data_IF_313251364394
#
_entry.id   IF_313251364394
#
_cell.length_a   1.000
_cell.length_b   1.000
_cell.length_c   1.000
_cell.angle_alpha   90.00
_cell.angle_beta   90.00
_cell.angle_gamma   90.00
#
_symmetry.space_group_name_H-M   'P 1'
#
loop_
_entity.id
_entity.type
_entity.pdbx_description
1 polymer ?
#
# COMPACT_ATOMS: atom_id res chain seq x y z
N UNK A 1 6.35 34.24 -26.66
CA UNK A 1 7.55 34.38 -27.96
C UNK A 1 8.04 35.71 -28.60
N UNK A 2 8.89 36.17 -28.73
CA UNK A 2 9.43 37.21 -29.84
C UNK A 2 9.03 36.74 -31.10
N UNK A 3 8.72 38.03 -32.19
CA UNK A 3 8.49 37.44 -33.59
C UNK A 3 9.46 36.88 -33.97
N UNK A 4 9.08 35.68 -35.06
CA UNK A 4 10.43 35.06 -35.80
C UNK A 4 10.43 36.00 -36.74
N UNK A 5 11.49 36.20 -36.92
CA UNK A 5 11.89 36.49 -38.65
C UNK A 5 12.55 35.71 -39.03
N UNK A 6 11.76 35.41 -40.36
CA UNK A 6 12.77 34.45 -41.44
C UNK A 6 13.75 35.13 -42.36
N UNK A 7 15.01 34.39 -41.54
CA UNK A 7 16.10 34.80 -42.43
C UNK A 7 16.11 33.16 -43.58
N UNK A 8 15.59 33.87 -44.87
CA UNK A 8 16.36 33.25 -45.68
C UNK A 8 17.33 31.91 -45.73
N UNK A 9 17.73 31.92 -44.29
CA UNK A 9 18.76 30.95 -44.10
C UNK A 9 18.35 29.19 -44.18
N UNK A 10 19.37 28.39 -44.45
CA UNK A 10 18.93 26.78 -44.13
C UNK A 10 18.90 26.69 -42.32
N UNK A 11 19.70 27.33 -41.27
CA UNK A 11 19.78 27.61 -40.36
C UNK A 11 17.76 28.31 -39.50
N UNK A 12 18.21 29.51 -40.10
CA UNK A 12 16.40 29.91 -40.06
C UNK A 12 15.08 29.08 -40.44
N UNK A 13 15.36 27.64 -41.16
CA UNK A 13 14.30 26.79 -41.38
C UNK A 13 14.03 25.65 -40.32
N UNK A 14 15.60 24.99 -39.94
CA UNK A 14 16.12 24.47 -38.82
C UNK A 14 15.55 25.17 -37.50
N UNK A 15 15.55 26.44 -36.96
CA UNK A 15 15.03 26.57 -35.84
C UNK A 15 13.65 27.19 -35.95
N UNK A 16 12.80 27.36 -37.30
CA UNK A 16 11.48 27.03 -37.11
C UNK A 16 10.81 25.72 -36.98
N UNK A 17 11.27 24.93 -36.98
CA UNK A 17 11.16 23.12 -36.99
C UNK A 17 10.86 23.04 -35.53
N UNK A 18 12.56 23.54 -34.71
CA UNK A 18 12.37 23.27 -33.59
C UNK A 18 11.73 24.71 -32.71
N UNK A 19 11.39 25.21 -32.94
CA UNK A 19 10.22 25.71 -32.29
C UNK A 19 9.21 25.40 -32.11
N UNK A 20 8.50 24.89 -32.94
CA UNK A 20 7.53 23.86 -33.45
C UNK A 20 7.61 22.78 -32.30
N UNK A 21 8.53 22.12 -32.32
CA UNK A 21 8.73 20.65 -31.76
C UNK A 21 8.69 21.21 -29.66
N UNK A 22 9.19 22.25 -29.47
CA UNK A 22 9.42 23.06 -28.13
C UNK A 22 7.82 23.20 -27.97
N UNK A 23 6.89 24.07 -28.90
CA UNK A 23 5.47 24.52 -28.38
C UNK A 23 4.93 22.96 -28.73
N UNK A 24 4.91 22.25 -29.57
CA UNK A 24 4.44 20.85 -28.79
C UNK A 24 4.74 20.01 -27.26
N UNK A 25 6.20 20.19 -26.97
CA UNK A 25 6.62 19.87 -25.92
C UNK A 25 5.82 20.61 -24.62
N UNK A 26 5.87 21.80 -25.43
CA UNK A 26 5.27 22.39 -24.01
C UNK A 26 3.61 22.08 -23.71
N UNK A 27 2.99 21.81 -24.95
CA UNK A 27 1.82 21.57 -24.93
C UNK A 27 1.29 20.44 -24.10
N UNK A 28 2.18 19.52 -23.85
CA UNK A 28 1.77 18.13 -23.57
C UNK A 28 2.87 18.10 -21.96
N UNK A 29 3.44 19.15 -21.64
CA UNK A 29 3.53 19.33 -20.05
C UNK A 29 2.80 20.35 -19.76
N UNK A 30 2.57 20.92 -21.00
CA UNK A 30 0.76 21.56 -19.29
C UNK A 30 -0.17 20.69 -19.75
N UNK A 31 -0.55 19.63 -20.28
CA UNK A 31 -1.56 18.47 -19.87
C UNK A 31 -1.12 17.71 -19.00
N UNK A 32 0.32 17.16 -18.96
CA UNK A 32 0.33 16.21 -17.83
C UNK A 32 0.26 16.62 -17.08
N UNK A 33 0.53 18.67 -16.83
CA UNK A 33 0.59 18.83 -15.12
C UNK A 33 -1.05 18.96 -14.89
N UNK A 34 -1.98 19.05 -16.06
CA UNK A 34 -3.56 19.03 -15.70
C UNK A 34 -3.70 18.35 -15.24
N UNK A 35 -3.44 17.15 -15.99
CA UNK A 35 -3.89 15.22 -15.69
C UNK A 35 -3.26 14.74 -14.33
N UNK A 36 -2.33 15.48 -13.44
CA UNK A 36 -1.72 15.17 -12.41
C UNK A 36 -2.62 15.70 -11.50
N UNK A 37 -3.25 17.40 -11.50
CA UNK A 37 -4.08 17.69 -10.70
C UNK A 37 -5.48 17.05 -10.49
N UNK A 38 -5.60 16.84 -11.50
CA UNK A 38 -6.85 16.06 -12.08
C UNK A 38 -7.28 14.39 -10.98
N UNK A 39 -6.12 13.82 -10.62
CA UNK A 39 -5.88 12.64 -10.09
C UNK A 39 -5.76 13.14 -8.97
N UNK A 40 -4.81 13.97 -8.37
CA UNK A 40 -4.42 14.12 -7.62
C UNK A 40 -5.95 14.95 -6.30
N UNK A 41 -6.75 15.43 -7.64
CA UNK A 41 -8.10 16.00 -6.78
C UNK A 41 -9.35 14.66 -6.84
N UNK A 42 -8.76 13.74 -7.63
CA UNK A 42 -9.52 12.75 -7.40
C UNK A 42 -9.62 11.54 -6.36
N UNK A 43 -8.28 11.67 -5.99
CA UNK A 43 -7.48 10.75 -5.32
C UNK A 43 -7.92 11.79 -3.55
N UNK A 44 -8.18 12.63 -3.55
CA UNK A 44 -8.33 13.56 -2.50
C UNK A 44 -9.97 13.75 -2.11
N UNK A 45 -10.61 13.87 -3.29
CA UNK A 45 -12.18 13.31 -2.49
C UNK A 45 -12.32 11.83 -2.53
N UNK A 46 -11.93 11.01 -3.29
CA UNK A 46 -11.96 9.66 -2.45
C UNK A 46 -11.56 9.30 -0.96
N UNK A 47 -10.41 10.03 -0.70
CA UNK A 47 -10.04 9.86 0.38
C UNK A 47 -11.10 10.14 1.37
N UNK A 48 -11.49 11.45 1.35
CA UNK A 48 -12.71 11.94 2.45
C UNK A 48 -13.57 11.03 2.60
N UNK A 49 -14.14 10.62 1.16
CA UNK A 49 -15.18 9.87 1.08
C UNK A 49 -14.83 8.60 2.01
N UNK A 50 -13.92 8.00 2.25
CA UNK A 50 -13.52 6.78 2.47
C UNK A 50 -13.22 7.02 4.20
N UNK A 51 -12.68 7.96 4.99
CA UNK A 51 -12.44 8.03 6.04
C UNK A 51 -14.10 8.88 6.82
N UNK A 52 -15.15 9.35 6.16
CA UNK A 52 -15.89 10.10 6.60
C UNK A 52 -17.01 8.43 6.93
N UNK A 53 -17.23 7.48 6.20
CA UNK A 53 -17.51 6.42 5.72
C UNK A 53 -16.80 5.67 6.96
N UNK A 54 -15.87 5.35 7.13
CA UNK A 54 -14.89 4.33 8.90
C UNK A 54 -14.99 5.28 9.67
N UNK A 55 -14.99 7.00 9.64
CA UNK A 55 -15.28 7.40 11.13
C UNK A 55 -16.94 7.41 11.68
N UNK A 56 -17.76 7.03 10.96
CA UNK A 56 -19.12 6.61 11.04
C UNK A 56 -19.40 5.02 11.83
N UNK A 57 -18.48 4.10 10.73
CA UNK A 57 -18.19 2.78 11.46
C UNK A 57 -18.06 2.71 12.51
N UNK A 58 -16.22 3.53 12.70
CA UNK A 58 -15.76 3.82 14.25
C UNK A 58 -16.58 3.75 15.67
N UNK A 59 -17.18 5.31 15.20
CA UNK A 59 -18.53 5.66 15.83
C UNK A 59 -19.48 4.78 16.31
N UNK A 60 -20.36 3.97 15.35
CA UNK A 60 -21.17 2.79 15.83
C UNK A 60 -20.40 1.47 16.70
N UNK A 61 -19.78 0.99 15.93
CA UNK A 61 -18.57 0.45 16.82
C UNK A 61 -18.57 0.45 18.39
N UNK A 62 -18.16 2.12 18.49
CA UNK A 62 -17.61 2.41 19.94
C UNK A 62 -19.15 1.77 20.70
N UNK A 63 -19.97 2.76 20.22
CA UNK A 63 -21.40 2.94 20.84
C UNK A 63 -22.02 1.08 21.26
N UNK A 64 -21.33 0.50 20.33
CA UNK A 64 -21.56 -1.13 20.22
C UNK A 64 -22.64 -1.60 19.38
N UNK A 65 -22.78 -2.35 18.29
CA UNK A 65 -23.71 -2.80 17.32
C UNK A 65 -23.82 -4.09 17.69
N UNK A 66 -24.92 -4.54 17.16
CA UNK A 66 -25.00 -6.18 16.61
C UNK A 66 -23.69 -7.03 15.62
N UNK A 67 -23.39 -7.86 16.22
CA UNK A 67 -22.63 -8.78 15.37
C UNK A 67 -22.95 -8.93 13.50
N UNK A 68 -22.30 -8.05 12.56
CA UNK A 68 -23.13 -8.77 11.48
C UNK A 68 -24.10 -7.60 11.11
N UNK A 69 -23.78 -6.20 11.38
CA UNK A 69 -25.02 -5.14 11.21
C UNK A 69 -24.75 -4.82 9.61
N UNK A 70 -25.78 -4.92 8.75
CA UNK A 70 -25.72 -4.89 7.57
C UNK A 70 -25.86 -3.20 6.91
N UNK A 71 -25.72 -2.47 7.69
CA UNK A 71 -25.63 -1.13 7.16
C UNK A 71 -24.29 -0.90 7.72
N UNK A 72 -23.71 -1.13 8.36
CA UNK A 72 -22.21 -1.34 8.66
C UNK A 72 -21.31 -2.02 7.95
N UNK A 73 -21.94 -2.75 7.27
CA UNK A 73 -21.34 -4.03 5.57
C UNK A 73 -21.33 -2.92 4.64
N UNK A 74 -22.34 -2.64 4.69
CA UNK A 74 -22.81 -1.65 3.06
C UNK A 74 -21.77 -0.08 3.18
N UNK A 75 -21.52 0.07 4.71
CA UNK A 75 -20.85 1.60 4.67
C UNK A 75 -19.47 0.96 4.35
N UNK A 76 -19.04 -0.17 5.08
CA UNK A 76 -17.80 -0.44 4.46
C UNK A 76 -17.85 -1.25 3.55
N UNK A 77 -18.49 -1.72 2.15
CA UNK A 77 -18.57 -1.80 0.86
C UNK A 77 -18.65 -0.40 -0.04
N UNK A 78 -18.93 0.42 0.77
CA UNK A 78 -18.73 1.69 -0.10
C UNK A 78 -17.39 1.91 0.53
N UNK A 79 -16.62 2.34 1.35
CA UNK A 79 -15.41 2.49 1.99
C UNK A 79 -13.92 1.62 1.17
N UNK A 80 -14.33 0.29 0.93
CA UNK A 80 -13.56 -0.25 -0.25
C UNK A 80 -13.89 0.02 -1.14
N UNK A 81 -14.97 0.56 -2.29
CA UNK A 81 -14.90 0.95 -3.07
C UNK A 81 -14.21 2.49 -3.48
N UNK A 82 -14.33 3.51 -2.26
CA UNK A 82 -13.36 4.66 -2.59
C UNK A 82 -11.92 4.17 -2.51
N UNK A 83 -11.48 3.61 -1.93
CA UNK A 83 -10.22 2.95 -1.84
C UNK A 83 -10.20 2.54 -3.22
N UNK A 84 -10.56 1.30 -3.47
CA UNK A 84 -10.74 0.99 -5.05
C UNK A 84 -10.29 2.24 -6.31
N UNK A 85 -11.03 3.77 -5.76
CA UNK A 85 -11.01 4.25 -6.42
C UNK A 85 -9.52 4.85 -6.47
N UNK A 86 -8.77 5.29 -5.45
CA UNK A 86 -7.54 5.85 -5.05
C UNK A 86 -6.42 4.64 -5.66
N UNK A 87 -6.53 3.21 -5.87
CA UNK A 87 -5.80 2.71 -6.47
C UNK A 87 -5.74 2.57 -8.04
N UNK A 88 -7.06 2.49 -8.78
CA UNK A 88 -7.05 3.11 -9.65
C UNK A 88 -6.73 4.24 -10.34
N UNK A 89 -6.63 5.56 -9.37
CA UNK A 89 -5.75 6.62 -9.73
C UNK A 89 -4.09 6.33 -9.32
N UNK A 90 -3.86 5.71 -8.96
CA UNK A 90 -2.43 5.18 -8.93
C UNK A 90 -1.78 4.75 -9.88
N UNK A 91 -2.39 3.65 -10.51
CA UNK A 91 -2.75 3.46 -12.02
C UNK A 91 -2.10 4.51 -12.87
N UNK A 92 -3.16 5.52 -12.98
CA UNK A 92 -3.33 6.21 -14.02
C UNK A 92 -1.64 7.31 -13.70
N UNK A 93 -1.42 7.60 -12.34
CA UNK A 93 -0.28 7.86 -12.35
C UNK A 93 0.84 7.30 -12.61
N UNK A 94 0.64 6.08 -12.29
CA UNK A 94 1.94 5.15 -13.26
C UNK A 94 1.99 5.61 -14.70
N UNK A 95 0.59 5.60 -15.39
CA UNK A 95 0.66 5.55 -16.66
C UNK A 95 1.29 6.88 -17.21
N UNK A 96 0.47 8.18 -16.20
CA UNK A 96 1.44 9.11 -16.75
C UNK A 96 2.47 9.27 -16.79
N UNK A 97 3.55 8.80 -15.75
CA UNK A 97 4.95 8.51 -15.28
C UNK A 97 5.39 8.18 -16.16
N UNK A 98 5.02 6.92 -16.92
CA UNK A 98 5.65 6.80 -18.56
C UNK A 98 5.16 7.83 -19.54
N UNK A 99 4.74 8.23 -19.59
CA UNK A 99 4.37 9.49 -20.74
C UNK A 99 5.29 10.11 -20.27
N UNK A 100 5.63 11.04 -19.43
CA UNK A 100 6.30 11.93 -19.15
C UNK A 100 7.49 11.97 -19.16
N UNK A 101 8.18 10.30 -19.11
CA UNK A 101 9.15 9.75 -19.34
C UNK A 101 10.27 9.53 -20.73
N UNK A 102 9.06 9.87 -21.66
CA UNK A 102 8.90 9.84 -23.14
C UNK A 102 9.18 11.20 -23.24
N UNK A 103 8.28 12.02 -22.50
CA UNK A 103 8.82 13.48 -22.93
C UNK A 103 9.73 14.12 -22.98
N UNK A 104 10.40 13.57 -21.36
CA UNK A 104 11.95 13.91 -20.89
C UNK A 104 12.93 13.32 -21.82
N UNK A 105 12.85 11.91 -23.13
CA UNK A 105 13.68 11.95 -23.64
C UNK A 105 13.66 12.93 -25.20
N UNK A 106 12.29 13.21 -25.48
CA UNK A 106 11.94 14.05 -26.23
C UNK A 106 12.58 15.48 -26.13
N UNK A 107 12.58 16.08 -24.75
CA UNK A 107 13.20 17.70 -24.19
C UNK A 107 14.90 17.27 -24.55
N UNK A 108 15.50 16.04 -23.90
CA UNK A 108 16.55 15.60 -24.26
C UNK A 108 17.57 15.94 -25.60
N UNK A 109 16.68 15.12 -26.51
CA UNK A 109 16.90 15.15 -28.07
C UNK A 109 16.48 16.98 -28.68
N UNK A 110 15.55 17.68 -28.05
CA UNK A 110 15.49 18.33 -28.92
C UNK A 110 16.46 19.54 -28.34
N UNK A 111 16.97 19.88 -26.97
CA UNK A 111 18.20 20.21 -26.27
C UNK A 111 19.39 20.04 -27.34
N UNK A 112 19.98 18.92 -27.42
CA UNK A 112 20.96 18.12 -28.25
C UNK A 112 21.04 18.92 -29.78
N UNK A 113 19.35 18.76 -30.32
CA UNK A 113 19.13 19.28 -31.44
C UNK A 113 19.62 20.78 -31.70
N UNK A 114 19.32 21.51 -30.69
CA UNK A 114 19.48 22.98 -30.44
C UNK A 114 20.74 23.18 -30.40
N UNK A 115 21.50 22.77 -29.74
CA UNK A 115 23.13 22.42 -29.54
C UNK A 115 23.65 22.34 -30.74
N UNK A 116 22.77 21.37 -31.68
CA UNK A 116 23.92 20.59 -32.65
C UNK A 116 23.52 22.06 -33.84
N UNK A 117 22.48 22.26 -33.97
CA UNK A 117 21.74 23.46 -34.75
C UNK A 117 22.92 24.86 -34.79
N UNK A 118 23.53 25.13 -33.57
CA UNK A 118 24.77 26.25 -33.41
C UNK A 118 26.31 26.13 -34.84
N UNK A 119 26.27 24.19 -34.90
CA UNK A 119 27.10 24.02 -35.59
C UNK A 119 27.17 23.99 -37.44
N UNK A 120 25.80 24.56 -37.24
CA UNK A 120 25.69 25.02 -39.10
C UNK A 120 26.36 26.07 -39.42
N UNK A 121 27.39 25.73 -41.08
CA UNK A 121 27.44 26.78 -41.58
C UNK A 121 26.54 27.76 -42.32
N UNK A 122 26.77 28.87 -42.48
CA UNK A 122 25.62 29.67 -43.45
C UNK A 122 24.40 30.15 -42.23
N UNK A 123 24.54 30.46 -41.05
CA UNK A 123 23.55 31.23 -40.29
C UNK A 123 24.18 32.69 -40.20
N UNK A 124 22.66 33.74 -39.92
CA UNK A 124 23.49 34.62 -39.73
C UNK A 124 23.55 35.43 -38.09
N UNK A 125 23.59 36.34 -37.83
CA UNK A 125 23.46 36.72 -36.12
C UNK A 125 22.30 36.85 -35.87
N UNK A 126 21.08 36.75 -36.68
CA UNK A 126 19.65 36.92 -35.94
C UNK A 126 19.61 35.11 -35.72
N UNK A 127 19.77 34.32 -36.38
CA UNK A 127 19.54 32.89 -36.19
C UNK A 127 20.63 32.42 -34.80
N UNK A 128 21.49 32.75 -34.41
CA UNK A 128 22.02 32.62 -33.16
C UNK A 128 21.44 33.03 -32.13
N UNK A 129 21.14 34.26 -32.33
CA UNK A 129 19.88 35.12 -31.03
C UNK A 129 18.72 34.15 -31.34
N UNK A 130 18.27 33.48 -32.28
CA UNK A 130 17.09 32.98 -31.85
C UNK A 130 17.37 31.74 -31.48
N UNK A 131 18.14 30.87 -31.93
CA UNK A 131 18.86 29.35 -31.22
C UNK A 131 19.02 29.52 -29.27
N UNK A 132 19.52 30.75 -29.17
CA UNK A 132 19.83 31.09 -27.94
C UNK A 132 18.58 31.30 -27.47
N UNK A 133 17.49 32.30 -27.31
CA UNK A 133 16.45 32.24 -26.46
C UNK A 133 15.85 30.60 -27.08
N UNK A 134 16.12 29.74 -27.89
CA UNK A 134 15.50 28.58 -28.06
C UNK A 134 15.88 27.38 -26.75
N UNK A 135 17.20 27.71 -26.46
CA UNK A 135 18.23 26.52 -25.98
C UNK A 135 17.83 27.01 -24.28
N UNK A 136 17.52 28.18 -24.09
CA UNK A 136 17.49 29.21 -22.81
C UNK A 136 15.80 28.54 -22.46
N UNK A 137 15.03 28.89 -23.22
CA UNK A 137 13.41 27.92 -23.28
C UNK A 137 13.26 26.39 -23.58
N UNK A 138 14.21 26.15 -24.11
CA UNK A 138 14.35 24.39 -23.97
C UNK A 138 14.70 24.04 -22.09
N UNK A 139 16.10 24.68 -21.86
CA UNK A 139 16.24 24.26 -20.56
C UNK A 139 15.80 24.34 -19.02
N UNK A 140 14.79 25.29 -19.80
CA UNK A 140 13.35 25.61 -18.91
C UNK A 140 12.69 24.94 -18.72
N UNK A 141 11.99 24.24 -20.18
CA UNK A 141 11.01 23.36 -20.11
C UNK A 141 12.45 21.54 -19.71
N UNK A 142 12.86 21.49 -19.80
CA UNK A 142 13.53 19.95 -19.06
C UNK A 142 13.04 19.84 -17.58
N UNK A 143 13.71 21.40 -16.72
CA UNK A 143 13.48 21.50 -15.63
C UNK A 143 12.16 21.17 -15.03
N UNK A 144 11.35 21.86 -15.77
CA UNK A 144 9.38 21.69 -15.38
C UNK A 144 9.47 20.03 -15.65
N UNK A 145 9.91 19.51 -16.24
CA UNK A 145 9.89 18.03 -16.75
C UNK A 145 10.04 17.02 -15.80
N UNK A 146 11.32 17.28 -15.49
CA UNK A 146 12.05 16.60 -14.00
C UNK A 146 11.59 17.20 -12.59
N UNK A 147 11.05 18.13 -12.46
CA UNK A 147 9.98 18.83 -11.46
C UNK A 147 8.39 17.72 -11.40
N UNK A 148 8.02 17.36 -12.26
CA UNK A 148 6.74 17.21 -12.72
C UNK A 148 6.51 15.36 -12.57
N UNK A 149 8.27 14.92 -12.74
CA UNK A 149 8.60 13.74 -13.04
C UNK A 149 9.09 13.09 -11.25
N UNK A 150 9.64 13.89 -10.61
CA UNK A 150 10.02 14.07 -9.12
C UNK A 150 8.72 13.84 -8.15
N UNK A 151 8.04 14.80 -8.61
CA UNK A 151 6.63 15.53 -7.77
C UNK A 151 5.61 13.67 -7.87
N UNK A 152 5.91 13.31 -9.20
CA UNK A 152 4.84 11.74 -9.47
C UNK A 152 5.13 10.70 -9.13
N UNK A 153 6.66 10.41 -9.01
CA UNK A 153 7.36 9.68 -8.27
C UNK A 153 7.18 9.55 -6.57
N UNK A 154 7.18 10.73 -5.90
CA UNK A 154 7.16 10.91 -4.65
C UNK A 154 5.64 10.44 -4.19
N UNK A 155 4.55 11.29 -5.53
CA UNK A 155 3.00 11.11 -4.54
C UNK A 155 2.95 9.45 -4.98
N UNK A 156 3.48 8.88 -6.21
CA UNK A 156 2.89 7.61 -6.31
C UNK A 156 3.63 6.70 -5.28
N UNK A 157 4.58 6.81 -4.45
CA UNK A 157 5.51 6.43 -3.62
C UNK A 157 4.40 6.43 -1.99
N UNK A 158 3.98 7.88 -1.71
CA UNK A 158 2.75 8.09 -0.65
C UNK A 158 1.84 7.65 -0.93
N UNK A 159 0.61 7.12 -1.96
CA UNK A 159 -0.29 7.22 -2.47
C UNK A 159 -0.08 5.51 -2.28
N UNK A 160 0.95 4.40 -2.54
CA UNK A 160 1.29 3.30 -2.23
C UNK A 160 1.44 2.71 -0.80
N UNK A 161 1.73 3.65 0.07
CA UNK A 161 1.68 3.46 1.15
C UNK A 161 0.71 3.74 1.94
N UNK A 162 -0.08 4.62 1.80
CA UNK A 162 -1.84 4.84 1.73
C UNK A 162 -2.49 3.65 1.62
N UNK A 163 -2.26 3.26 0.52
CA UNK A 163 -3.42 2.18 0.45
C UNK A 163 -3.11 0.53 0.94
N UNK A 164 -1.30 0.59 1.13
CA UNK A 164 -1.34 -0.96 2.29
C UNK A 164 -1.67 -0.75 3.30
N UNK A 165 -1.58 0.63 4.21
CA UNK A 165 -2.16 0.76 5.44
C UNK A 165 -3.82 0.51 5.85
N UNK A 166 -4.53 1.21 4.69
CA UNK A 166 -5.71 1.62 4.72
C UNK A 166 -6.52 0.00 4.34
N UNK A 167 -5.47 -0.21 3.39
CA UNK A 167 -6.09 -2.33 3.04
C UNK A 167 -6.31 -2.61 4.75
N UNK A 168 -5.43 -2.70 5.05
CA UNK A 168 -5.20 -3.65 6.87
C UNK A 168 -6.49 -3.18 7.56
N UNK A 169 -6.22 -1.75 7.67
CA UNK A 169 -7.03 -1.00 8.56
C UNK A 169 -8.82 -1.61 7.84
N UNK A 170 -8.88 -1.44 6.95
CA UNK A 170 -10.28 -2.52 6.13
C UNK A 170 -10.15 -3.97 6.11
N UNK A 171 -9.24 -4.50 6.71
CA UNK A 171 -9.62 -5.72 6.68
C UNK A 171 -9.95 -5.75 8.34
N UNK A 172 -9.29 -5.04 9.28
CA UNK A 172 -9.66 -5.11 10.57
C UNK A 172 -10.76 -4.62 10.82
N UNK A 173 -11.45 -3.87 10.08
CA UNK A 173 -12.50 -2.68 10.54
C UNK A 173 -13.63 -3.74 9.99
N UNK A 174 -13.61 -4.81 8.98
CA UNK A 174 -14.62 -5.94 8.47
C UNK A 174 -14.58 -6.75 9.73
N UNK A 175 -13.39 -7.22 10.17
CA UNK A 175 -13.57 -8.39 11.60
C UNK A 175 -14.76 -7.41 12.75
N UNK A 176 -14.07 -6.08 12.83
CA UNK A 176 -14.78 -5.31 13.89
C UNK A 176 -16.18 -5.16 13.67
N UNK A 177 -16.85 -5.22 12.39
CA UNK A 177 -18.11 -5.34 12.31
C UNK A 177 -18.68 -6.87 12.18
N UNK A 178 -18.08 -7.20 11.85
CA UNK A 178 -18.65 -8.89 12.44
C UNK A 178 -18.74 -9.52 13.58
N UNK A 179 -18.07 -8.71 14.62
CA UNK A 179 -17.71 -9.25 15.81
C UNK A 179 -18.74 -8.24 16.75
N UNK A 180 -19.09 -7.36 16.04
CA UNK A 180 -20.25 -5.99 16.37
C UNK A 180 -19.24 -5.10 17.72
N UNK A 181 -17.77 -5.15 17.76
CA UNK A 181 -17.06 -4.73 19.20
C UNK A 181 -15.66 -3.87 17.77
N UNK A 182 -15.63 -2.47 18.23
CA UNK A 182 -14.32 -1.33 17.85
C UNK A 182 -13.14 -2.52 17.86
N UNK A 183 -12.08 -2.88 16.97
CA UNK A 183 -10.62 -2.87 17.45
C UNK A 183 -9.92 -1.54 16.96
N UNK A 184 -9.17 -2.10 17.98
CA UNK A 184 -7.95 -0.55 17.21
C UNK A 184 -7.23 -0.54 15.97
N UNK A 185 -6.51 0.09 15.84
CA UNK A 185 -5.59 0.26 14.47
C UNK A 185 -5.44 -1.01 14.44
N UNK A 186 -5.29 -1.47 12.82
CA UNK A 186 -4.56 -2.84 11.84
C UNK A 186 -3.30 -2.95 12.97
N UNK A 187 -3.12 -4.09 13.39
CA UNK A 187 -1.42 -4.73 13.66
C UNK A 187 -0.66 -4.86 13.35
N UNK A 188 -0.84 -5.22 11.65
CA UNK A 188 -0.25 -4.05 10.01
C UNK A 188 0.88 -2.97 10.61
N UNK A 189 0.11 -2.19 11.09
CA UNK A 189 0.78 -0.65 11.67
C UNK A 189 1.65 -0.51 12.67
N UNK A 190 2.08 -1.54 13.42
CA UNK A 190 2.88 -1.84 14.46
C UNK A 190 3.68 -2.80 14.54
N UNK A 191 3.84 -3.57 13.17
CA UNK A 191 4.07 -5.30 12.88
C UNK A 191 5.37 -4.26 11.88
N UNK A 192 6.03 -3.51 11.89
CA UNK A 192 7.63 -3.08 11.46
C UNK A 192 8.65 -3.85 11.47
N UNK A 193 9.66 -3.80 10.21
CA UNK A 193 10.67 -5.17 10.10
C UNK A 193 10.78 -6.00 9.54
N UNK A 194 11.46 -7.11 9.54
CA UNK A 194 12.28 -8.43 8.87
C UNK A 194 11.94 -9.23 10.30
N UNK A 195 10.34 -9.80 10.12
CA UNK A 195 9.84 -11.06 11.55
C UNK A 195 11.53 -12.07 11.52
N UNK A 196 11.65 -11.79 13.02
CA UNK A 196 12.44 -13.22 13.29
C UNK A 196 12.32 -14.49 12.68
N UNK A 197 13.43 -15.36 11.96
CA UNK A 197 12.84 -16.67 10.79
C UNK A 197 12.08 -17.26 12.15
N UNK A 198 11.44 -17.94 11.92
CA UNK A 198 10.86 -19.22 12.49
C UNK A 198 11.96 -20.22 12.36
N UNK A 199 11.86 -20.83 14.20
CA UNK A 199 13.09 -21.83 14.22
C UNK A 199 12.77 -23.20 13.61
N UNK A 200 13.45 -23.77 13.04
CA UNK A 200 13.16 -24.87 12.66
C UNK A 200 13.22 -26.21 13.53
N UNK A 201 13.49 -26.27 14.73
CA UNK A 201 13.01 -26.72 15.45
C UNK A 201 11.62 -26.32 16.70
N UNK A 202 10.56 -27.64 16.14
CA UNK A 202 9.16 -27.35 16.26
C UNK A 202 8.25 -26.34 17.59
N UNK A 203 7.96 -25.97 17.01
CA UNK A 203 7.10 -24.82 17.81
C UNK A 203 6.08 -25.77 18.88
N UNK A 204 6.11 -27.32 17.71
CA UNK A 204 5.42 -28.22 19.47
C UNK A 204 6.13 -28.03 20.63
N UNK A 205 7.42 -28.58 20.72
CA UNK A 205 8.27 -28.67 21.49
C UNK A 205 8.26 -27.54 22.71
N UNK A 206 7.66 -26.45 22.24
CA UNK A 206 7.43 -25.70 23.71
C UNK A 206 6.03 -25.66 24.48
N UNK A 207 5.06 -26.36 24.03
CA UNK A 207 4.30 -26.96 24.46
C UNK A 207 4.40 -27.61 26.21
N UNK A 208 4.04 -26.88 27.60
CA UNK A 208 4.58 -27.18 28.44
C UNK A 208 5.91 -27.11 28.77
N UNK A 209 7.21 -26.02 28.08
CA UNK A 209 7.99 -26.05 28.75
C UNK A 209 8.08 -24.35 28.94
N UNK A 210 7.84 -23.85 27.57
CA UNK A 210 7.99 -22.14 27.46
C UNK A 210 6.57 -21.59 27.45
N UNK A 211 6.28 -20.12 28.39
CA UNK A 211 5.11 -19.60 29.06
C UNK A 211 4.33 -19.13 27.32
N UNK A 212 3.14 -19.75 27.28
CA UNK A 212 2.82 -19.04 25.89
C UNK A 212 2.13 -17.54 26.32
N UNK A 213 1.49 -16.80 25.55
CA UNK A 213 1.19 -15.64 25.60
C UNK A 213 -0.09 -15.42 25.68
N UNK A 214 -0.89 -16.79 24.91
CA UNK A 214 -2.50 -16.92 25.17
C UNK A 214 -2.11 -17.91 25.00
N UNK A 215 -3.53 -18.79 25.91
CA UNK A 215 -3.91 -19.85 25.49
C UNK A 215 -5.23 -19.74 25.79
N UNK A 216 -6.13 -20.15 24.37
CA UNK A 216 -7.56 -20.39 23.43
C UNK A 216 -8.12 -21.38 24.16
N UNK A 217 -8.83 -21.94 25.28
CA UNK A 217 -9.53 -23.38 25.41
C UNK A 217 -10.66 -23.02 24.76
N UNK A 218 -11.22 -24.21 23.72
CA UNK A 218 -11.96 -24.69 23.08
C UNK A 218 -13.43 -25.34 23.83
N UNK A 219 -13.48 -25.34 25.17
CA UNK A 219 -14.27 -25.88 25.48
C UNK A 219 -15.90 -25.84 25.19
N UNK A 220 -15.83 -24.49 24.17
CA UNK A 220 -17.27 -24.31 23.59
C UNK A 220 -17.48 -24.00 22.39
N UNK A 221 -18.33 -23.93 21.78
CA UNK A 221 -18.27 -23.67 20.40
C UNK A 221 -18.11 -22.40 19.69
N UNK A 222 -18.64 -21.38 20.61
CA UNK A 222 -18.60 -20.25 20.09
C UNK A 222 -17.48 -19.45 21.02
N UNK A 223 -16.37 -19.52 21.54
CA UNK A 223 -15.15 -19.14 21.97
C UNK A 223 -14.49 -17.38 21.44
N UNK A 224 -15.15 -16.49 22.51
CA UNK A 224 -14.63 -15.03 22.36
C UNK A 224 -13.57 -14.77 22.63
N UNK A 225 -12.63 -15.15 21.69
CA UNK A 225 -11.23 -14.67 21.61
C UNK A 225 -10.51 -14.16 20.90
N UNK A 226 -11.04 -13.19 19.97
CA UNK A 226 -10.67 -12.36 19.43
C UNK A 226 -10.10 -11.12 20.00
N UNK A 227 -11.14 -10.24 21.16
CA UNK A 227 -10.34 -9.32 21.38
C UNK A 227 -9.13 -9.53 22.32
N UNK A 228 -9.36 -10.62 23.53
CA UNK A 228 -8.18 -10.85 24.38
C UNK A 228 -6.85 -10.99 23.14
N UNK A 229 -6.71 -11.87 22.23
CA UNK A 229 -5.98 -12.14 21.31
C UNK A 229 -5.78 -11.18 20.99
N UNK A 230 -5.93 -10.12 20.08
CA UNK A 230 -5.69 -8.82 19.72
C UNK A 230 -4.97 -7.91 20.64
N UNK A 231 -5.36 -7.77 21.69
CA UNK A 231 -4.66 -7.09 22.86
C UNK A 231 -3.33 -7.47 23.61
N UNK A 232 -3.38 -8.96 23.50
CA UNK A 232 -1.83 -9.42 23.90
C UNK A 232 -0.69 -9.27 22.70
N UNK A 233 -1.85 -9.46 21.60
CA UNK A 233 -0.38 -9.53 20.27
C UNK A 233 0.12 -8.24 20.41
N UNK A 234 -1.08 -6.97 19.61
CA UNK A 234 -0.79 -5.61 20.34
C UNK A 234 0.47 -5.08 21.30
N UNK A 235 0.04 -5.34 22.51
CA UNK A 235 1.27 -5.27 23.59
C UNK A 235 2.65 -6.02 23.12
N UNK A 236 2.66 -6.86 22.42
CA UNK A 236 4.17 -7.60 22.32
C UNK A 236 4.31 -6.10 21.18
N UNK A 237 3.78 -6.52 19.78
CA UNK A 237 4.64 -5.27 19.01
C UNK A 237 5.13 -4.14 19.45
N UNK A 238 3.54 -3.72 20.25
CA UNK A 238 4.17 -2.08 21.11
C UNK A 238 5.40 -2.29 21.51
N UNK A 239 6.08 -3.44 22.20
CA UNK A 239 7.69 -3.54 22.68
C UNK A 239 8.37 -4.02 22.06
N UNK A 240 7.86 -5.14 21.08
CA UNK A 240 9.12 -5.60 19.81
C UNK A 240 8.63 -6.06 18.58
N UNK A 241 8.81 -4.52 17.58
CA UNK A 241 7.92 -4.57 16.07
C UNK A 241 7.87 -5.63 15.60
N UNK A 242 9.49 -5.91 15.87
CA UNK A 242 9.89 -7.29 14.91
C UNK A 242 9.42 -8.46 15.43
N UNK A 243 9.18 -9.25 16.42
CA UNK A 243 8.18 -10.04 16.74
C UNK A 243 7.50 -10.99 15.59
N UNK A 244 7.74 -12.14 15.88
CA UNK A 244 7.08 -13.14 15.48
C UNK A 244 6.39 -13.98 16.37
N UNK A 245 4.80 -14.90 15.65
CA UNK A 245 4.29 -15.74 16.35
C UNK A 245 4.13 -17.20 16.45
N UNK A 246 4.28 -17.81 17.35
CA UNK A 246 3.97 -19.37 16.50
C UNK A 246 2.41 -19.63 17.32
N UNK A 247 1.62 -20.05 16.39
CA UNK A 247 0.31 -20.85 16.91
C UNK A 247 0.48 -22.18 16.58
N UNK A 248 0.42 -22.74 17.98
CA UNK A 248 0.34 -24.22 18.21
C UNK A 248 -0.98 -24.92 18.85
N UNK A 249 -1.51 -25.90 17.87
CA UNK A 249 -2.33 -26.60 18.16
C UNK A 249 -2.44 -27.79 19.01
N UNK A 250 -3.03 -27.67 20.15
CA UNK A 250 -2.63 -28.50 21.36
C UNK A 250 -3.87 -29.46 21.65
N UNK A 251 -3.99 -30.62 21.37
CA UNK A 251 -4.66 -31.89 21.49
C UNK A 251 -4.88 -32.36 22.65
N UNK A 252 -5.67 -33.39 23.30
CA UNK A 252 -6.18 -34.17 24.55
C UNK A 252 -4.84 -35.63 24.00
N UNK A 253 -3.78 -36.66 24.43
CA UNK A 253 -3.52 -37.59 24.82
C UNK A 253 -4.29 -38.89 24.97
N UNK A 254 -4.91 -39.24 23.67
CA UNK A 254 -5.55 -40.87 24.19
C UNK A 254 -6.33 -41.54 22.61
N UNK A 255 -5.59 -42.35 22.32
CA UNK A 255 -5.89 -43.65 21.50
C UNK A 255 -6.39 -42.81 20.31
N UNK A 256 -7.36 -43.79 19.17
CA UNK A 256 -7.79 -43.14 17.90
C UNK A 256 -8.38 -42.21 18.12
N UNK A 257 -9.05 -41.23 19.21
CA UNK A 257 -9.95 -40.25 19.22
C UNK A 257 -8.69 -38.76 19.55
N UNK A 258 -7.25 -39.18 19.79
CA UNK A 258 -6.33 -38.22 19.58
C UNK A 258 -6.38 -37.48 17.96
N UNK A 259 -6.07 -38.34 17.16
CA UNK A 259 -6.00 -38.46 15.35
C UNK A 259 -7.24 -37.37 15.08
N UNK A 260 -8.22 -37.33 15.69
CA UNK A 260 -9.70 -36.75 15.40
C UNK A 260 -9.27 -35.24 16.12
N UNK A 261 -9.18 -35.40 17.86
CA UNK A 261 -8.85 -34.34 18.89
C UNK A 261 -7.83 -33.24 17.95
N UNK A 262 -6.65 -33.92 17.24
CA UNK A 262 -5.90 -33.10 16.78
C UNK A 262 -6.42 -32.24 15.44
N UNK A 263 -6.84 -33.26 14.56
CA UNK A 263 -7.27 -32.34 13.39
C UNK A 263 -7.79 -31.94 13.64
N UNK A 264 -9.34 -31.53 14.89
CA UNK A 264 -10.25 -30.79 15.21
C UNK A 264 -9.65 -29.15 15.94
N UNK A 265 -8.01 -29.59 16.59
CA UNK A 265 -7.43 -28.53 17.17
C UNK A 265 -6.38 -27.92 15.78
N UNK A 266 -6.03 -28.37 15.34
CA UNK A 266 -5.76 -27.69 13.73
C UNK A 266 -6.85 -26.79 13.18
N UNK A 267 -7.65 -27.29 12.57
CA UNK A 267 -8.76 -26.26 12.30
C UNK A 267 -9.30 -25.28 13.15
N UNK A 268 -9.03 -25.62 14.49
CA UNK A 268 -9.74 -24.23 15.70
C UNK A 268 -7.83 -23.32 15.53
N UNK A 269 -7.02 -23.96 15.47
CA UNK A 269 -6.13 -22.80 15.06
C UNK A 269 -5.95 -22.05 13.77
N UNK A 270 -6.31 -22.98 12.46
CA UNK A 270 -6.58 -22.08 11.45
C UNK A 270 -7.57 -21.24 11.13
N UNK A 271 -9.00 -21.10 12.30
CA UNK A 271 -9.39 -20.05 12.76
C UNK A 271 -8.52 -19.27 13.50
N UNK A 272 -8.23 -18.71 13.97
CA UNK A 272 -7.26 -18.20 15.29
C UNK A 272 -6.26 -17.33 14.53
N UNK A 273 -5.30 -18.29 13.15
CA UNK A 273 -4.41 -18.04 12.55
C UNK A 273 -5.36 -16.91 11.90
N UNK A 274 -6.24 -17.31 10.80
CA UNK A 274 -7.21 -16.16 10.00
C UNK A 274 -7.17 -15.20 10.94
N UNK A 275 -7.90 -15.29 12.39
CA UNK A 275 -8.27 -13.96 12.91
C UNK A 275 -6.95 -12.92 13.03
N UNK A 276 -5.93 -13.80 13.74
CA UNK A 276 -4.72 -12.92 13.58
C UNK A 276 -4.26 -12.07 12.00
N UNK A 277 -4.41 -12.97 10.84
CA UNK A 277 -4.38 -12.55 9.57
C UNK A 277 -5.52 -11.21 9.31
N UNK A 278 -6.68 -10.79 9.54
CA UNK A 278 -7.61 -10.35 9.38
C UNK A 278 -7.57 -8.91 10.21
N UNK A 279 -7.29 -9.27 11.69
CA UNK A 279 -6.03 -8.37 12.32
C UNK A 279 -5.21 -7.41 11.61
N UNK A 280 -4.61 -7.88 10.69
CA UNK A 280 -3.69 -6.63 10.28
C UNK A 280 -1.97 -7.61 10.80
N UNK A 281 -2.28 -8.67 11.26
CA UNK A 281 -0.65 -9.67 11.28
C UNK A 281 -0.44 -10.36 9.72
N UNK A 282 0.89 -10.05 9.37
CA UNK A 282 1.20 -10.47 7.80
C UNK A 282 1.28 -12.30 8.21
N UNK A 283 1.11 -13.19 7.44
CA UNK A 283 0.86 -14.57 7.29
C UNK A 283 2.99 -15.23 7.60
N UNK A 284 3.53 -14.14 7.06
CA UNK A 284 5.40 -13.95 7.27
C UNK A 284 5.43 -14.26 9.29
N UNK A 285 4.81 -13.86 9.38
CA UNK A 285 4.95 -13.81 10.79
C UNK A 285 4.32 -14.77 11.89
N UNK A 286 3.30 -15.39 11.31
CA UNK A 286 3.03 -16.81 12.17
C UNK A 286 3.47 -17.78 11.32
N UNK A 287 3.39 -18.63 11.81
CA UNK A 287 3.59 -19.83 12.32
C UNK A 287 2.47 -21.13 12.80
N UNK A 288 2.10 -22.10 11.80
CA UNK A 288 1.29 -22.98 12.55
C UNK A 288 1.74 -24.41 12.90
N UNK A 289 1.45 -24.45 13.96
CA UNK A 289 1.95 -26.14 14.29
C UNK A 289 1.17 -26.84 15.13
N UNK A 290 1.19 -28.65 15.28
CA UNK A 290 0.22 -28.75 15.78
C UNK A 290 0.65 -30.39 16.41
N UNK A 291 0.62 -30.25 18.13
CA UNK A 291 0.93 -31.58 18.60
C UNK A 291 -0.23 -31.77 19.99
N UNK A 292 -0.26 -33.24 21.10
CA UNK A 292 -1.13 -33.42 21.54
C UNK A 292 -0.23 -33.49 22.72
N UNK A 293 -0.96 -33.27 23.90
CA UNK A 293 0.10 -33.03 25.34
C UNK A 293 -0.78 -33.92 26.04
N UNK A 294 -0.25 -34.49 26.88
CA UNK A 294 -1.01 -35.17 28.10
C UNK A 294 -1.75 -34.03 29.26
N UNK A 295 -1.22 -33.06 29.19
CA UNK A 295 -1.81 -32.12 30.18
C UNK A 295 -3.16 -31.58 30.18
N UNK A 296 -3.20 -31.26 28.22
CA UNK A 296 -4.36 -30.70 27.68
C UNK A 296 -5.94 -31.40 27.87
N UNK A 297 -7.08 -31.23 28.42
CA UNK A 297 -8.32 -31.98 28.69
C UNK A 297 -8.97 -31.78 27.92
N UNK A 298 -8.85 -30.33 26.88
CA UNK A 298 -9.94 -30.64 25.56
C UNK A 298 -8.90 -29.89 24.62
N UNK A 299 -9.46 -29.32 23.59
CA UNK A 299 -8.17 -28.89 22.85
C UNK A 299 -8.53 -27.36 22.55
N UNK A 300 -6.86 -27.02 22.68
CA UNK A 300 -6.06 -25.25 23.28
C UNK A 300 -5.88 -25.06 21.87
N UNK A 301 -5.44 -23.83 22.06
CA UNK A 301 -4.85 -23.11 20.55
C UNK A 301 -3.97 -22.46 21.95
N UNK A 302 -2.53 -22.28 21.35
CA UNK A 302 -1.15 -21.69 22.39
C UNK A 302 -0.80 -20.60 21.28
N UNK A 303 -0.61 -19.38 21.88
CA UNK A 303 0.24 -18.75 21.06
C UNK A 303 1.59 -18.08 21.60
N UNK A 304 2.87 -18.36 20.84
CA UNK A 304 3.67 -18.02 21.68
C UNK A 304 4.60 -17.38 20.70
N UNK A 305 5.15 -15.96 21.52
CA UNK A 305 6.05 -15.08 20.66
C UNK A 305 7.53 -15.74 20.49
N UNK A 306 7.81 -15.34 19.33
CA UNK A 306 9.31 -15.52 18.74
C UNK A 306 10.20 -14.25 19.11
#
# INVERSE_FOLDING_TARGET
MPQFETTGTYVGQKVQELRGDLEDLKTQISDHNQRLQELRQRTRSAARGYHGNVGQINTRLQLGTTPGNPELVEMWNQARQRLGTVEQTVDDMNQLSNEVSSTTRLASYLLESVQAAYGLSGAVEKDHDQLAILEDSTNRTVVLIDRLANELSSDIARQNRYLQRERADLSTLSLAIKNGEFYGESLSNQAYGTPTPASSTGSSDRVGRDQPLVVIRFDQDNVDYEQPLYSAVRRVLDRRPEAGFDVVAVAPQGGQQSALGLSRARRQAERVLRALNEMGLPPSRVSLSATTSARANVNEVHVYVR
#
